data_IF_696974780549
#
_entry.id   IF_696974780549
#
_cell.length_a   1.000
_cell.length_b   1.000
_cell.length_c   1.000
_cell.angle_alpha   90.00
_cell.angle_beta   90.00
_cell.angle_gamma   90.00
#
_symmetry.space_group_name_H-M   'P 1'
#
loop_
_entity.id
_entity.type
_entity.pdbx_description
1 polymer ?
#
# COMPACT_ATOMS: atom_id res chain seq x y z
N UNK A 1 -28.52 -32.16 3.88
CA UNK A 1 -27.37 -31.91 4.48
C UNK A 1 -26.87 -30.25 4.13
N UNK A 2 -27.03 -29.46 5.18
CA UNK A 2 -26.97 -28.05 5.32
C UNK A 2 -25.53 -27.30 5.81
N UNK A 3 -24.84 -26.69 5.46
CA UNK A 3 -23.10 -26.54 5.60
C UNK A 3 -23.27 -24.58 5.71
N UNK A 4 -22.93 -24.85 7.40
CA UNK A 4 -22.52 -23.81 8.15
C UNK A 4 -21.23 -23.36 8.23
N UNK A 5 -21.13 -21.62 8.38
CA UNK A 5 -19.51 -21.25 8.60
C UNK A 5 -20.02 -20.69 9.43
N UNK A 6 -19.03 -21.00 10.27
CA UNK A 6 -18.31 -19.75 11.72
C UNK A 6 -17.12 -19.45 12.08
N UNK A 7 -17.16 -18.51 13.16
CA UNK A 7 -15.78 -18.14 13.66
C UNK A 7 -15.51 -18.41 14.84
N UNK A 8 -14.89 -19.27 15.62
CA UNK A 8 -15.18 -19.41 16.69
C UNK A 8 -13.38 -19.44 17.19
N UNK A 9 -13.40 -19.14 19.02
CA UNK A 9 -12.26 -19.69 19.99
C UNK A 9 -12.19 -21.06 20.31
N UNK A 10 -11.02 -21.28 20.60
CA UNK A 10 -10.97 -22.41 21.55
C UNK A 10 -11.51 -22.39 22.85
N UNK A 11 -12.80 -23.83 23.04
CA UNK A 11 -13.61 -24.37 24.16
C UNK A 11 -14.62 -23.37 23.74
N UNK A 12 -15.26 -22.64 22.32
CA UNK A 12 -16.47 -22.30 21.76
C UNK A 12 -17.50 -23.31 21.63
N UNK A 13 -19.21 -23.49 21.70
CA UNK A 13 -19.79 -24.55 21.80
C UNK A 13 -20.59 -24.28 21.09
N UNK A 14 -19.91 -24.77 19.81
CA UNK A 14 -21.75 -24.98 18.82
C UNK A 14 -22.75 -25.64 18.81
N UNK A 15 -23.64 -25.32 19.14
CA UNK A 15 -25.27 -26.05 19.58
C UNK A 15 -26.14 -26.08 18.37
N UNK A 16 -26.57 -26.97 17.91
CA UNK A 16 -28.07 -27.45 17.14
C UNK A 16 -28.89 -27.95 18.17
N UNK A 17 -29.88 -27.44 18.28
CA UNK A 17 -30.98 -27.97 18.73
C UNK A 17 -32.46 -28.31 17.84
N UNK A 18 -32.90 -29.66 18.44
CA UNK A 18 -34.29 -29.94 17.56
C UNK A 18 -35.03 -30.47 18.48
N UNK A 19 -36.60 -28.99 18.27
CA UNK A 19 -37.35 -29.68 19.24
C UNK A 19 -38.73 -30.03 18.24
N UNK A 20 -39.51 -31.10 19.08
CA UNK A 20 -40.77 -31.40 18.31
C UNK A 20 -41.75 -30.35 18.56
N UNK A 21 -42.16 -29.88 17.61
CA UNK A 21 -43.41 -29.33 17.22
C UNK A 21 -44.87 -30.22 17.51
N UNK A 22 -45.34 -30.12 18.13
CA UNK A 22 -46.38 -30.80 18.91
C UNK A 22 -46.84 -32.33 18.91
N UNK A 23 -46.12 -33.12 18.38
CA UNK A 23 -45.90 -34.54 18.54
C UNK A 23 -44.57 -35.19 18.50
N UNK A 24 -44.18 -35.63 19.91
CA UNK A 24 -43.36 -35.87 20.71
C UNK A 24 -42.41 -37.34 19.84
N UNK A 25 -43.59 -38.48 19.67
CA UNK A 25 -43.39 -39.64 19.51
C UNK A 25 -42.45 -40.36 18.24
N UNK A 26 -42.48 -39.10 16.91
CA UNK A 26 -42.03 -39.62 15.69
C UNK A 26 -40.13 -39.35 15.83
N UNK A 27 -40.02 -38.32 16.98
CA UNK A 27 -38.75 -38.42 16.53
C UNK A 27 -37.68 -39.77 17.01
N UNK A 28 -38.32 -40.48 18.04
CA UNK A 28 -37.54 -41.49 18.86
C UNK A 28 -36.38 -42.43 17.69
N UNK A 29 -36.79 -42.30 16.25
CA UNK A 29 -36.66 -43.24 15.35
C UNK A 29 -35.95 -42.22 14.16
N UNK A 30 -35.73 -41.29 14.33
CA UNK A 30 -35.26 -40.29 13.86
C UNK A 30 -33.51 -39.79 14.11
N UNK A 31 -32.38 -40.46 13.26
CA UNK A 31 -31.50 -39.93 14.02
C UNK A 31 -30.88 -38.77 12.87
N UNK A 32 -30.69 -37.60 13.82
CA UNK A 32 -29.82 -36.55 13.15
C UNK A 32 -28.35 -36.62 14.01
N UNK A 33 -27.29 -35.59 12.77
CA UNK A 33 -26.22 -35.30 13.41
C UNK A 33 -25.28 -34.24 12.71
N UNK A 34 -24.59 -33.96 13.31
CA UNK A 34 -23.09 -32.96 12.76
C UNK A 34 -21.59 -33.73 12.62
N UNK A 35 -21.02 -33.14 11.42
CA UNK A 35 -20.18 -33.36 11.26
C UNK A 35 -19.38 -31.36 11.58
N UNK A 36 -18.09 -31.35 12.08
CA UNK A 36 -17.70 -30.37 12.07
C UNK A 36 -15.93 -30.44 11.79
N UNK A 37 -15.64 -29.45 10.46
CA UNK A 37 -14.60 -29.47 9.79
C UNK A 37 -13.91 -28.19 10.21
N UNK A 38 -12.18 -27.91 10.10
CA UNK A 38 -11.76 -27.00 10.35
C UNK A 38 -11.20 -25.94 8.60
N UNK A 39 -10.93 -25.12 8.39
CA UNK A 39 -10.55 -24.40 7.93
C UNK A 39 -10.15 -24.85 6.10
N UNK A 40 -9.23 -25.97 6.45
CA UNK A 40 -8.84 -26.76 5.71
C UNK A 40 -9.65 -27.55 5.13
N UNK A 41 -10.73 -27.80 5.20
CA UNK A 41 -11.79 -29.21 5.16
C UNK A 41 -11.62 -30.27 5.96
N UNK A 42 -10.71 -30.49 6.72
CA UNK A 42 -10.59 -31.05 7.24
C UNK A 42 -11.40 -31.44 8.43
N UNK A 43 -12.09 -33.22 8.55
CA UNK A 43 -12.95 -33.67 9.61
C UNK A 43 -12.22 -33.57 11.19
N UNK A 44 -12.87 -32.95 12.45
CA UNK A 44 -12.48 -32.63 13.27
C UNK A 44 -13.22 -33.41 14.42
N UNK A 45 -14.47 -33.40 14.34
CA UNK A 45 -15.92 -33.52 15.10
C UNK A 45 -17.09 -34.26 14.34
N UNK A 46 -17.37 -35.03 15.39
CA UNK A 46 -18.33 -35.88 14.74
C UNK A 46 -19.70 -36.61 16.09
N UNK A 47 -20.76 -36.34 15.52
CA UNK A 47 -21.65 -36.66 16.47
C UNK A 47 -23.47 -36.91 15.62
N UNK A 48 -23.89 -38.24 15.81
CA UNK A 48 -25.10 -38.83 15.65
C UNK A 48 -25.58 -39.45 16.78
N UNK A 49 -27.34 -38.66 17.12
CA UNK A 49 -28.26 -39.25 18.09
C UNK A 49 -29.51 -39.19 17.83
N UNK A 50 -30.41 -40.37 18.53
CA UNK A 50 -32.06 -40.26 18.23
C UNK A 50 -32.64 -39.42 19.16
N UNK A 51 -34.07 -38.94 18.30
CA UNK A 51 -34.66 -38.13 19.34
C UNK A 51 -34.56 -36.27 19.60
N UNK A 52 -35.60 -35.89 20.13
CA UNK A 52 -35.12 -34.33 20.20
C UNK A 52 -34.19 -34.07 21.50
N UNK A 53 -33.13 -33.07 21.20
CA UNK A 53 -31.97 -32.99 21.88
C UNK A 53 -31.35 -31.58 21.75
N UNK A 54 -30.22 -30.94 22.47
CA UNK A 54 -29.54 -30.20 22.07
C UNK A 54 -28.49 -31.16 21.67
N UNK A 55 -27.44 -30.63 20.94
CA UNK A 55 -26.31 -31.42 20.41
C UNK A 55 -25.08 -30.20 20.43
N UNK A 56 -24.38 -30.57 20.15
CA UNK A 56 -22.70 -29.88 20.69
C UNK A 56 -21.97 -30.26 20.31
N UNK A 57 -20.21 -29.11 19.60
CA UNK A 57 -19.41 -29.46 19.32
C UNK A 57 -18.63 -28.70 19.97
N UNK A 58 -17.06 -28.96 20.56
CA UNK A 58 -16.25 -28.32 21.37
C UNK A 58 -15.34 -27.46 20.09
N UNK A 59 -15.35 -26.44 19.65
CA UNK A 59 -14.62 -25.60 18.75
C UNK A 59 -12.44 -25.84 19.70
N UNK A 60 -11.88 -27.47 19.12
CA UNK A 60 -10.29 -27.24 19.47
C UNK A 60 -9.57 -26.20 19.66
N UNK A 61 -9.61 -25.16 18.61
CA UNK A 61 -9.00 -24.01 18.54
C UNK A 61 -9.49 -22.79 18.05
N UNK A 62 -8.51 -21.60 17.89
CA UNK A 62 -9.16 -20.10 17.42
C UNK A 62 -8.93 -20.89 15.53
N UNK A 63 -10.27 -20.35 15.11
CA UNK A 63 -9.81 -20.21 13.42
C UNK A 63 -11.74 -20.26 13.23
N UNK A 64 -11.74 -20.70 11.52
CA UNK A 64 -12.87 -21.06 10.94
C UNK A 64 -13.21 -21.99 10.82
N UNK A 65 -14.25 -21.94 10.85
CA UNK A 65 -14.77 -23.87 11.14
C UNK A 65 -16.20 -24.04 9.90
N UNK A 66 -16.36 -25.02 9.30
CA UNK A 66 -17.62 -25.87 8.59
C UNK A 66 -18.75 -26.59 9.57
N UNK A 67 -19.96 -26.38 9.56
CA UNK A 67 -20.64 -27.40 10.33
C UNK A 67 -21.45 -27.96 9.41
N UNK A 68 -21.44 -29.36 9.05
CA UNK A 68 -22.39 -30.18 7.95
C UNK A 68 -23.69 -30.43 8.99
N UNK A 69 -24.94 -30.31 9.04
CA UNK A 69 -25.99 -31.06 9.87
C UNK A 69 -26.42 -31.84 8.98
N UNK A 70 -27.50 -33.17 9.27
CA UNK A 70 -28.26 -34.03 8.54
C UNK A 70 -29.34 -34.40 9.54
N UNK A 71 -30.52 -34.63 8.86
CA UNK A 71 -31.16 -35.30 9.76
C UNK A 71 -32.08 -36.14 8.93
N UNK A 72 -32.41 -37.53 9.52
CA UNK A 72 -32.84 -38.98 8.82
C UNK A 72 -33.49 -38.78 7.38
N UNK A 73 -33.48 -39.76 6.73
CA UNK A 73 -33.75 -40.49 5.15
C UNK A 73 -34.07 -39.38 4.50
N UNK A 74 -32.77 -38.48 4.08
CA UNK A 74 -32.49 -37.87 2.83
C UNK A 74 -33.25 -37.10 2.19
N UNK A 75 -34.39 -36.30 2.98
CA UNK A 75 -35.07 -34.75 2.72
C UNK A 75 -34.73 -33.60 3.00
N UNK A 76 -35.07 -32.99 2.34
CA UNK A 76 -34.91 -31.30 2.34
C UNK A 76 -35.89 -31.07 3.48
N UNK A 77 -34.92 -29.91 4.44
CA UNK A 77 -35.56 -29.52 5.99
C UNK A 77 -36.09 -27.70 4.74
N UNK A 78 -37.23 -27.83 5.61
CA UNK A 78 -37.59 -26.22 5.90
C UNK A 78 -37.44 -25.49 7.31
N UNK A 79 -37.27 -24.90 7.67
CA UNK A 79 -37.17 -24.01 8.92
C UNK A 79 -37.01 -22.53 8.51
N UNK A 80 -37.47 -21.23 9.47
CA UNK A 80 -37.41 -20.07 9.20
C UNK A 80 -36.05 -19.45 10.11
N UNK A 81 -35.28 -18.88 9.76
CA UNK A 81 -33.85 -18.20 10.89
C UNK A 81 -34.67 -16.63 11.81
N UNK A 82 -34.54 -16.79 12.81
CA UNK A 82 -34.77 -15.78 13.83
C UNK A 82 -32.93 -15.75 14.50
N UNK A 83 -32.45 -14.28 13.51
CA UNK A 83 -31.10 -13.58 13.94
C UNK A 83 -29.90 -14.21 13.68
N UNK A 84 -29.58 -14.06 12.52
CA UNK A 84 -27.69 -14.30 12.32
C UNK A 84 -27.70 -13.48 10.98
N UNK A 85 -27.46 -12.57 10.69
CA UNK A 85 -26.57 -11.52 9.75
C UNK A 85 -27.37 -12.00 8.21
N UNK A 86 -27.82 -11.05 7.74
CA UNK A 86 -28.59 -11.50 6.43
C UNK A 86 -27.61 -11.91 4.93
N UNK A 87 -26.15 -11.73 5.03
CA UNK A 87 -25.80 -11.42 4.28
C UNK A 87 -24.56 -13.07 3.41
N UNK A 88 -25.26 -13.75 4.07
CA UNK A 88 -24.42 -15.02 3.06
C UNK A 88 -25.89 -16.09 2.50
N UNK A 89 -26.13 -15.88 1.33
CA UNK A 89 -26.64 -16.54 0.55
C UNK A 89 -27.69 -16.79 0.71
N UNK A 90 -29.03 -16.72 -0.51
CA UNK A 90 -30.17 -16.98 -0.36
C UNK A 90 -30.33 -17.67 -0.98
N UNK A 91 -31.36 -19.21 -0.66
CA UNK A 91 -31.72 -20.21 -1.63
C UNK A 91 -33.01 -20.90 -0.79
N UNK A 92 -34.31 -20.68 -1.43
CA UNK A 92 -35.54 -22.04 -0.67
C UNK A 92 -35.23 -23.59 -1.37
N UNK A 93 -35.85 -24.48 -0.71
CA UNK A 93 -35.98 -25.49 -1.53
C UNK A 93 -37.34 -26.14 -0.89
N UNK A 94 -37.85 -26.88 -1.32
CA UNK A 94 -39.58 -26.70 -1.42
C UNK A 94 -40.50 -27.97 -0.72
N UNK A 95 -41.60 -28.16 -0.24
CA UNK A 95 -42.06 -28.64 0.34
C UNK A 95 -42.55 -30.10 -0.07
N UNK A 96 -42.71 -30.87 0.63
CA UNK A 96 -43.49 -32.46 0.64
C UNK A 96 -43.65 -32.77 1.99
N UNK A 97 -45.09 -33.35 2.26
CA UNK A 97 -45.63 -33.77 3.40
C UNK A 97 -45.38 -34.91 3.99
N UNK A 98 -44.94 -35.04 5.62
CA UNK A 98 -45.87 -35.79 6.53
C UNK A 98 -45.59 -35.73 8.08
N UNK A 99 -47.09 -35.22 8.35
CA UNK A 99 -47.01 -34.44 9.54
C UNK A 99 -46.23 -34.40 10.51
N UNK A 100 -45.05 -33.56 10.97
CA UNK A 100 -44.89 -33.18 12.23
C UNK A 100 -43.82 -32.14 11.83
N UNK A 101 -43.73 -31.11 12.35
CA UNK A 101 -42.81 -29.99 12.18
C UNK A 101 -41.97 -29.98 13.17
N UNK A 102 -40.64 -29.34 12.72
CA UNK A 102 -39.78 -29.86 13.80
C UNK A 102 -39.15 -28.54 13.61
N UNK A 103 -38.21 -27.46 14.71
CA UNK A 103 -37.60 -27.03 14.95
C UNK A 103 -36.28 -26.73 15.26
N UNK A 104 -35.18 -26.49 14.40
CA UNK A 104 -33.83 -26.49 14.52
C UNK A 104 -33.31 -25.14 14.74
N UNK A 105 -32.59 -25.17 16.28
CA UNK A 105 -32.07 -23.86 16.11
C UNK A 105 -30.53 -24.06 16.41
N UNK A 106 -30.26 -22.84 15.90
CA UNK A 106 -28.30 -23.16 15.77
C UNK A 106 -27.79 -21.72 16.52
N UNK A 107 -27.04 -22.14 17.55
CA UNK A 107 -26.65 -20.56 18.62
C UNK A 107 -25.29 -21.27 18.54
N UNK A 108 -24.53 -20.13 18.82
CA UNK A 108 -22.59 -20.24 19.17
C UNK A 108 -22.85 -19.21 20.26
N UNK A 109 -22.58 -20.78 21.41
CA UNK A 109 -22.50 -20.20 23.03
C UNK A 109 -21.11 -20.36 22.86
N UNK A 110 -20.61 -19.03 23.35
CA UNK A 110 -19.26 -18.59 23.43
C UNK A 110 -19.20 -19.23 25.41
N UNK A 111 -18.54 -20.38 25.75
CA UNK A 111 -18.42 -21.06 26.79
C UNK A 111 -17.01 -19.91 27.67
N UNK A 112 -16.06 -19.32 27.23
CA UNK A 112 -15.13 -18.16 27.47
C UNK A 112 -15.94 -16.48 27.92
N UNK A 113 -15.37 -16.14 28.73
CA UNK A 113 -16.21 -14.68 29.28
C UNK A 113 -15.26 -13.62 28.66
N UNK A 114 -14.92 -13.51 27.67
CA UNK A 114 -14.17 -12.74 26.70
C UNK A 114 -13.24 -13.19 25.59
N UNK A 115 -13.59 -13.40 24.54
CA UNK A 115 -12.87 -12.81 22.89
C UNK A 115 -12.54 -11.86 23.33
N UNK A 116 -11.56 -11.01 23.62
CA UNK A 116 -11.45 -9.76 22.73
C UNK A 116 -11.36 -10.07 21.02
N UNK A 117 -12.33 -8.98 20.68
CA UNK A 117 -12.40 -8.82 18.92
C UNK A 117 -10.60 -9.03 18.72
N UNK A 118 -10.76 -9.37 17.57
CA UNK A 118 -9.25 -9.66 17.11
C UNK A 118 -8.53 -8.00 17.05
N UNK A 119 -7.76 -8.07 17.67
CA UNK A 119 -7.24 -6.17 18.16
C UNK A 119 -7.18 -5.19 16.25
N UNK A 120 -7.24 -4.15 16.95
CA UNK A 120 -8.04 -3.38 15.38
C UNK A 120 -6.42 -3.77 14.69
N UNK A 121 -6.29 -3.43 13.44
CA UNK A 121 -4.85 -3.70 12.30
C UNK A 121 -4.55 -2.19 12.63
N UNK A 122 -2.80 -2.56 12.90
CA UNK A 122 -2.10 -1.21 12.57
C UNK A 122 -1.46 -0.66 11.58
N UNK A 123 -1.54 0.78 11.11
CA UNK A 123 -0.60 1.30 10.11
C UNK A 123 0.08 1.73 10.68
N UNK A 124 1.51 1.80 9.68
CA UNK A 124 2.98 2.70 9.74
C UNK A 124 3.02 3.33 8.21
N UNK A 125 3.78 4.39 8.29
CA UNK A 125 4.05 4.57 7.05
C UNK A 125 5.71 4.39 7.29
N UNK A 126 6.61 4.58 6.01
CA UNK A 126 8.19 4.37 5.96
C UNK A 126 8.65 4.96 4.57
N UNK A 127 9.53 5.93 4.24
CA UNK A 127 10.38 6.13 3.46
C UNK A 127 11.32 5.28 3.05
N UNK A 128 10.93 5.07 1.78
CA UNK A 128 11.39 3.57 0.98
C UNK A 128 12.54 3.64 -0.08
N UNK A 129 12.03 5.53 -0.66
CA UNK A 129 13.22 5.66 -1.46
C UNK A 129 12.70 7.30 -1.88
N UNK A 130 12.97 8.11 -1.13
CA UNK A 130 12.60 9.42 -0.29
C UNK A 130 13.52 10.60 -0.62
N UNK A 131 14.58 10.18 -0.70
CA UNK A 131 15.83 11.32 -0.20
C UNK A 131 16.85 11.29 -1.68
N UNK A 132 16.52 12.38 -2.55
CA UNK A 132 16.63 12.01 -4.23
C UNK A 132 16.93 13.74 -4.71
N UNK A 133 17.75 13.54 -5.47
CA UNK A 133 17.45 15.29 -6.69
C UNK A 133 16.22 15.02 -7.59
N UNK A 134 15.64 16.25 -7.56
CA UNK A 134 14.76 16.46 -8.66
C UNK A 134 14.95 16.39 -10.24
N UNK A 135 16.26 16.40 -10.71
CA UNK A 135 16.93 16.71 -11.78
C UNK A 135 16.04 17.50 -12.94
N UNK A 136 16.78 18.64 -14.03
CA UNK A 136 16.31 19.40 -14.79
C UNK A 136 14.93 19.26 -15.54
N UNK A 137 14.63 18.14 -15.58
CA UNK A 137 13.20 17.93 -16.20
C UNK A 137 11.73 16.76 -15.88
N UNK A 138 10.51 16.90 -16.31
CA UNK A 138 10.05 15.19 -16.02
C UNK A 138 9.83 15.42 -15.06
N UNK A 139 9.83 14.27 -13.78
CA UNK A 139 9.53 14.23 -13.00
C UNK A 139 10.11 12.49 -12.19
N UNK A 140 10.31 12.82 -10.82
CA UNK A 140 11.17 11.37 -9.69
C UNK A 140 9.75 10.64 -9.35
N UNK A 141 9.99 9.88 -8.80
CA UNK A 141 9.49 9.11 -8.10
C UNK A 141 9.54 9.14 -6.75
N UNK A 142 9.80 9.58 -5.70
CA UNK A 142 9.70 9.53 -4.37
C UNK A 142 8.36 8.14 -3.89
N UNK A 143 8.88 7.19 -3.19
CA UNK A 143 8.29 6.61 -2.37
C UNK A 143 8.34 6.08 -0.94
N UNK A 144 6.68 5.65 -0.43
CA UNK A 144 6.97 5.38 0.98
C UNK A 144 5.72 3.79 1.06
N UNK A 145 6.93 3.15 1.63
CA UNK A 145 5.72 2.12 2.18
C UNK A 145 4.78 2.11 3.18
N UNK A 146 3.61 2.00 3.47
CA UNK A 146 2.65 1.83 4.42
C UNK A 146 2.29 0.28 4.71
N UNK A 147 2.59 0.09 5.86
CA UNK A 147 2.93 -1.83 6.08
C UNK A 147 1.33 -1.52 7.27
N UNK A 148 0.44 -2.54 6.90
CA UNK A 148 -0.99 -2.90 7.94
C UNK A 148 -0.27 -4.54 8.44
N UNK A 149 -0.46 -4.15 9.88
CA UNK A 149 0.02 -5.03 10.72
C UNK A 149 -1.25 -5.45 11.62
N UNK A 150 -0.58 -6.45 12.73
CA UNK A 150 -1.94 -7.11 13.87
C UNK A 150 -2.69 -8.18 13.00
N UNK A 151 -3.89 -6.90 12.21
CA UNK A 151 -4.78 -7.96 11.52
C UNK A 151 -5.33 -7.42 10.24
N UNK A 152 -4.99 -8.57 9.49
CA UNK A 152 -4.98 -8.55 7.82
C UNK A 152 -6.52 -8.93 7.53
N UNK A 153 -6.89 -9.40 8.31
CA UNK A 153 -8.21 -10.08 8.22
C UNK A 153 -9.17 -8.62 7.32
N UNK A 154 -10.56 -8.81 6.21
CA UNK A 154 -11.47 -7.30 5.95
C UNK A 154 -10.15 -6.36 5.10
N UNK A 155 -10.46 -5.63 5.23
CA UNK A 155 -10.29 -4.12 3.90
C UNK A 155 -9.51 -3.44 5.29
N UNK A 156 -8.56 -2.51 5.08
CA UNK A 156 -8.67 -1.25 5.86
C UNK A 156 -8.32 -0.13 4.81
N UNK A 157 -8.91 1.01 4.98
CA UNK A 157 -8.62 2.00 4.00
C UNK A 157 -7.73 3.54 5.20
N UNK A 158 -6.34 3.81 4.53
CA UNK A 158 -5.71 5.23 5.33
C UNK A 158 -5.92 6.64 4.24
N UNK A 159 -5.99 7.89 4.37
CA UNK A 159 -5.74 8.74 3.56
C UNK A 159 -4.45 9.17 3.96
N UNK A 160 -3.80 9.84 2.99
CA UNK A 160 -2.46 10.38 3.06
C UNK A 160 -2.59 11.88 2.27
N UNK A 161 -1.90 12.63 3.02
CA UNK A 161 -1.20 14.25 2.30
C UNK A 161 -0.07 14.31 2.70
N UNK A 162 0.52 15.05 1.37
CA UNK A 162 1.66 15.70 1.61
C UNK A 162 2.03 16.84 1.76
N UNK A 163 2.62 17.93 3.03
CA UNK A 163 2.93 18.89 3.39
C UNK A 163 4.59 19.31 3.33
N UNK A 164 4.63 20.59 2.95
CA UNK A 164 6.10 20.97 3.11
C UNK A 164 5.82 21.13 4.87
N UNK A 165 7.88 20.30 5.04
CA UNK A 165 8.52 20.69 6.62
C UNK A 165 9.65 21.11 6.68
N UNK A 166 9.56 21.52 7.76
CA UNK A 166 10.63 22.56 8.16
C UNK A 166 10.70 23.94 8.91
N UNK A 167 10.30 23.89 10.00
CA UNK A 167 10.80 25.34 10.65
C UNK A 167 12.24 25.94 9.94
N UNK A 168 12.47 26.92 8.86
CA UNK A 168 13.79 27.67 8.78
C UNK A 168 14.48 26.83 8.16
N UNK A 169 14.54 25.76 7.33
CA UNK A 169 14.70 25.23 6.12
C UNK A 169 13.25 25.08 5.05
N UNK A 170 14.11 25.30 3.71
CA UNK A 170 13.46 25.57 2.95
C UNK A 170 12.22 24.48 2.65
N UNK A 171 10.72 24.47 3.00
CA UNK A 171 10.00 23.39 2.97
C UNK A 171 9.36 23.53 1.70
N UNK A 172 9.51 22.27 0.82
CA UNK A 172 8.96 21.89 -0.19
C UNK A 172 7.28 22.77 -0.19
N UNK A 173 7.11 23.15 -1.57
CA UNK A 173 5.71 24.10 -2.03
C UNK A 173 5.02 23.01 -2.43
N UNK A 174 3.94 23.76 -3.34
CA UNK A 174 3.00 23.36 -3.97
C UNK A 174 3.69 22.98 -5.19
N UNK A 175 4.58 23.93 -5.99
CA UNK A 175 4.82 24.28 -7.84
C UNK A 175 6.33 22.57 -7.40
N UNK A 176 7.02 22.17 -6.53
CA UNK A 176 7.67 21.40 -6.31
C UNK A 176 7.16 19.75 -6.72
N UNK A 177 5.74 19.64 -6.68
CA UNK A 177 4.83 18.46 -7.35
C UNK A 177 3.88 18.49 -8.56
N UNK A 178 3.59 17.50 -9.53
CA UNK A 178 3.52 17.92 -10.41
C UNK A 178 1.77 18.10 -10.17
N UNK A 179 1.87 18.85 -11.04
CA UNK A 179 0.18 19.64 -11.36
C UNK A 179 0.29 20.95 -10.41
N UNK A 180 0.99 21.47 -9.82
CA UNK A 180 1.44 22.44 -8.95
C UNK A 180 0.41 22.42 -7.43
N UNK A 181 0.09 21.25 -6.73
CA UNK A 181 -0.22 21.00 -5.82
C UNK A 181 0.40 19.91 -5.16
N UNK A 182 0.22 19.99 -3.87
CA UNK A 182 0.18 19.10 -2.98
C UNK A 182 -0.21 17.88 -2.63
N UNK A 183 0.26 16.33 -3.39
CA UNK A 183 -0.29 15.16 -3.21
C UNK A 183 -1.26 15.08 -2.62
N UNK A 184 -2.42 14.11 -2.02
CA UNK A 184 -3.30 13.46 -1.53
C UNK A 184 -3.77 12.08 -2.49
N UNK A 185 -4.29 11.39 -1.37
CA UNK A 185 -4.68 10.32 -2.07
C UNK A 185 -5.47 9.28 -0.70
N UNK A 186 -5.65 7.82 -1.11
CA UNK A 186 -6.12 6.93 0.14
C UNK A 186 -5.39 5.75 -0.52
N UNK A 187 -4.80 5.12 0.94
CA UNK A 187 -4.33 3.80 0.48
C UNK A 187 -5.73 2.77 1.56
N UNK A 188 -5.82 2.10 0.20
CA UNK A 188 -7.06 0.68 0.43
C UNK A 188 -5.92 -0.83 0.67
N UNK A 189 -6.10 -1.43 1.56
CA UNK A 189 -5.70 -2.56 2.02
C UNK A 189 -6.83 -3.55 1.42
N UNK A 190 -7.05 -4.25 0.51
CA UNK A 190 -7.61 -5.69 0.72
C UNK A 190 -7.24 -6.89 2.02
N UNK A 191 -8.10 -7.89 2.22
CA UNK A 191 -8.18 -9.24 2.84
C UNK A 191 -6.53 -9.35 2.56
N UNK A 192 -5.77 -9.54 4.00
CA UNK A 192 -4.03 -10.62 3.75
C UNK A 192 -3.38 -9.12 2.97
N UNK A 193 -3.71 -8.30 2.72
CA UNK A 193 -2.76 -7.68 2.81
C UNK A 193 -2.18 -6.94 3.24
N UNK A 194 -0.72 -6.76 3.53
CA UNK A 194 0.37 -6.33 4.07
C UNK A 194 1.15 -5.29 4.13
N UNK A 195 0.99 -4.20 2.74
CA UNK A 195 2.02 -3.59 2.09
C UNK A 195 1.11 -2.49 1.32
N UNK A 196 1.54 -1.25 1.02
CA UNK A 196 0.73 -0.90 -0.34
C UNK A 196 2.15 0.28 -0.28
N UNK A 197 2.21 0.68 -1.73
CA UNK A 197 3.36 1.82 -1.85
C UNK A 197 2.45 3.46 -2.19
N UNK A 198 2.91 4.12 -1.16
CA UNK A 198 2.65 5.63 -2.04
C UNK A 198 3.54 6.02 -2.99
N UNK A 199 3.16 6.66 -3.83
CA UNK A 199 3.82 7.03 -4.85
C UNK A 199 3.93 8.68 -4.83
N UNK A 200 4.68 9.87 -4.76
CA UNK A 200 4.93 10.93 -4.54
C UNK A 200 5.71 11.62 -5.82
N UNK A 201 5.39 12.24 -7.02
CA UNK A 201 5.87 12.35 -8.29
C UNK A 201 6.36 14.25 -8.14
N UNK A 202 7.40 14.28 -7.59
CA UNK A 202 8.49 15.27 -7.57
C UNK A 202 8.97 15.89 -8.84
N UNK A 203 8.33 17.35 -9.18
CA UNK A 203 8.81 17.46 -10.38
C UNK A 203 10.20 18.12 -10.94
N UNK A 204 10.33 17.97 -11.97
CA UNK A 204 12.59 18.35 -12.28
C UNK A 204 12.35 19.66 -13.13
N UNK A 205 12.78 20.57 -12.06
CA UNK A 205 13.50 21.77 -12.89
C UNK A 205 14.86 21.92 -13.07
N UNK A 206 15.27 23.62 -13.31
CA UNK A 206 16.67 23.93 -13.96
C UNK A 206 16.50 25.18 -12.71
N UNK A 207 15.50 25.64 -12.15
CA UNK A 207 15.92 26.57 -10.25
C UNK A 207 16.74 26.05 -9.52
N UNK A 208 17.69 27.38 -9.70
CA UNK A 208 18.60 26.82 -8.18
C UNK A 208 17.55 27.31 -7.08
N UNK A 209 17.49 26.08 -6.37
CA UNK A 209 16.59 26.37 -4.37
C UNK A 209 17.88 25.59 -3.42
N UNK A 210 17.51 26.02 -2.69
CA UNK A 210 17.86 25.23 -1.69
C UNK A 210 17.37 23.32 -1.01
N UNK A 211 17.95 22.66 -0.78
CA UNK A 211 17.20 21.09 -0.70
C UNK A 211 16.09 21.73 0.37
N UNK A 212 14.91 20.58 -0.13
CA UNK A 212 13.83 21.39 0.50
C UNK A 212 13.36 19.58 1.27
N UNK A 213 12.05 19.77 1.99
CA UNK A 213 11.59 18.52 3.17
C UNK A 213 10.24 18.89 3.03
N UNK A 214 9.80 17.80 2.65
CA UNK A 214 8.48 17.13 2.96
C UNK A 214 8.18 16.02 3.57
N UNK A 215 6.38 16.28 4.26
CA UNK A 215 5.92 15.06 4.76
C UNK A 215 4.89 14.63 4.82
N UNK A 216 5.06 13.22 4.42
CA UNK A 216 3.74 12.49 3.80
C UNK A 216 2.89 12.02 5.44
N UNK A 217 2.08 12.37 5.47
CA UNK A 217 0.90 11.99 6.73
C UNK A 217 -0.14 11.41 6.60
N UNK A 218 -0.44 10.00 7.14
CA UNK A 218 -1.34 9.31 7.24
C UNK A 218 -2.44 9.77 8.00
N UNK A 219 -4.01 9.22 7.90
CA UNK A 219 -4.84 10.34 8.45
C UNK A 219 -6.24 9.56 8.36
N UNK A 220 -6.84 9.27 9.43
CA UNK A 220 -8.61 8.88 9.23
C UNK A 220 -8.51 7.44 8.54
N UNK A 221 -8.10 6.68 9.44
CA UNK A 221 -7.63 5.16 9.33
C UNK A 221 -9.50 4.53 9.32
N UNK A 222 -9.96 3.30 8.72
CA UNK A 222 -11.23 3.43 8.76
C UNK A 222 -11.27 1.54 9.56
N UNK A 223 -12.20 1.43 9.83
CA UNK A 223 -12.51 -0.61 10.55
C UNK A 223 -11.77 -0.37 11.80
N UNK A 224 -11.59 0.63 12.49
CA UNK A 224 -10.84 0.62 13.79
C UNK A 224 -9.51 0.43 13.76
N UNK A 225 -8.73 0.82 12.82
CA UNK A 225 -7.40 0.54 12.69
C UNK A 225 -6.41 1.64 13.29
N UNK A 226 -5.69 1.87 13.77
CA UNK A 226 -4.75 2.60 14.78
C UNK A 226 -3.69 2.93 13.58
N UNK A 227 -3.10 3.97 13.95
CA UNK A 227 -1.79 4.83 13.00
C UNK A 227 -0.83 4.76 14.08
N UNK A 228 0.22 3.74 13.88
CA UNK A 228 1.01 3.78 15.24
C UNK A 228 2.09 4.62 14.81
N UNK A 229 2.96 4.95 13.04
CA UNK A 229 3.37 5.68 12.66
C UNK A 229 2.84 6.85 11.74
N UNK A 230 2.92 7.56 11.94
CA UNK A 230 1.71 8.72 10.74
C UNK A 230 2.16 9.58 9.62
N UNK A 231 3.97 9.36 9.94
CA UNK A 231 4.56 10.62 9.71
C UNK A 231 6.05 9.98 8.73
N UNK A 232 6.24 9.84 7.62
CA UNK A 232 7.52 9.62 6.88
C UNK A 232 7.84 11.16 5.92
N UNK A 233 9.00 11.49 6.43
CA UNK A 233 9.86 12.67 5.69
C UNK A 233 10.40 12.37 3.97
N UNK A 234 10.40 13.11 3.05
CA UNK A 234 11.35 13.35 1.73
C UNK A 234 12.17 14.25 1.94
N UNK A 235 13.15 14.20 1.22
CA UNK A 235 13.98 15.12 1.17
C UNK A 235 14.25 15.03 -0.56
N UNK A 236 14.09 16.31 -1.03
CA UNK A 236 14.23 16.77 -2.32
C UNK A 236 15.74 17.76 -2.20
N UNK A 237 16.76 17.21 -2.97
CA UNK A 237 18.04 17.63 -3.25
C UNK A 237 18.02 18.64 -4.25
N UNK A 238 18.45 19.49 -3.92
CA UNK A 238 18.58 20.45 -5.56
C UNK A 238 20.03 20.32 -6.21
N UNK A 239 19.96 20.26 -7.18
CA UNK A 239 21.30 19.56 -8.08
C UNK A 239 21.19 20.75 -9.29
N UNK A 240 21.37 21.79 -8.85
CA UNK A 240 21.46 22.57 -9.71
C UNK A 240 21.98 24.13 -9.14
N UNK A 241 23.24 24.06 -10.04
CA UNK A 241 24.48 25.16 -9.53
C UNK A 241 24.47 26.61 -10.23
N UNK A 242 24.42 27.72 -9.23
CA UNK A 242 25.41 28.81 -9.90
C UNK A 242 26.29 29.49 -9.41
N UNK A 243 27.23 29.98 -9.94
CA UNK A 243 28.29 30.45 -10.14
C UNK A 243 28.08 31.93 -9.34
N UNK A 244 29.48 32.56 -9.56
CA UNK A 244 29.36 34.09 -9.00
C UNK A 244 30.12 34.90 -10.28
N UNK A 245 30.05 36.22 -10.69
CA UNK A 245 30.72 36.93 -11.19
C UNK A 245 32.23 37.10 -11.62
N UNK A 246 32.91 35.73 -10.55
CA UNK A 246 34.06 35.52 -10.87
C UNK A 246 34.70 33.99 -11.63
N UNK A 247 35.47 33.80 -11.65
CA UNK A 247 36.43 32.57 -12.43
C UNK A 247 35.41 31.73 -11.41
N UNK A 248 34.84 30.71 -11.80
CA UNK A 248 34.29 29.57 -10.98
C UNK A 248 34.78 27.80 -11.75
N UNK A 249 34.39 27.10 -10.62
CA UNK A 249 34.56 25.53 -11.48
C UNK A 249 33.28 25.02 -11.00
N UNK A 250 32.23 24.76 -11.82
CA UNK A 250 30.63 24.18 -11.64
C UNK A 250 30.90 22.66 -11.80
N UNK A 251 30.33 22.02 -10.76
CA UNK A 251 30.84 20.38 -10.57
C UNK A 251 29.40 19.90 -9.89
N UNK A 252 29.11 19.20 -11.22
CA UNK A 252 27.38 18.82 -10.91
C UNK A 252 27.49 17.79 -10.53
N UNK A 253 25.89 17.05 -9.66
CA UNK A 253 26.21 15.68 -9.18
C UNK A 253 26.47 14.33 -10.01
N UNK A 254 26.25 13.34 -10.39
CA UNK A 254 26.11 12.19 -11.11
C UNK A 254 24.56 12.17 -12.00
N UNK A 255 23.51 13.13 -11.52
CA UNK A 255 22.47 13.06 -12.50
C UNK A 255 22.62 14.20 -13.62
N UNK A 256 21.50 14.47 -14.11
CA UNK A 256 21.80 16.15 -14.70
C UNK A 256 21.36 17.19 -14.10
N UNK A 257 22.28 17.75 -14.19
CA UNK A 257 22.48 19.11 -13.12
C UNK A 257 22.61 20.44 -14.36
N UNK A 258 21.69 21.66 -14.08
CA UNK A 258 21.87 23.07 -14.35
C UNK A 258 22.67 23.60 -13.51
N UNK A 259 23.52 24.00 -14.99
CA UNK A 259 24.89 25.39 -13.64
C UNK A 259 25.26 25.89 -14.86
N UNK A 260 25.04 27.11 -14.09
CA UNK A 260 25.01 28.03 -14.96
C UNK A 260 26.52 29.38 -14.14
N UNK A 261 27.44 29.87 -14.90
CA UNK A 261 28.58 30.22 -14.70
C UNK A 261 28.55 31.78 -14.49
N UNK A 262 27.62 32.57 -15.04
CA UNK A 262 27.59 33.88 -14.77
C UNK A 262 28.60 34.32 -15.60
N UNK A 263 29.23 35.75 -14.87
CA UNK A 263 30.44 36.04 -16.14
C UNK A 263 31.94 35.72 -15.06
N UNK A 264 32.99 35.55 -15.80
CA UNK A 264 34.33 34.93 -15.39
C UNK A 264 34.57 33.72 -16.36
N UNK A 265 36.24 33.38 -16.14
CA UNK A 265 36.36 32.29 -16.69
C UNK A 265 35.63 30.88 -16.25
N UNK A 266 34.98 30.39 -16.43
CA UNK A 266 34.10 29.13 -15.78
C UNK A 266 34.59 27.99 -16.45
N UNK A 267 34.89 27.14 -15.42
CA UNK A 267 35.11 25.45 -15.61
C UNK A 267 33.50 24.64 -15.17
N UNK A 268 33.31 23.61 -16.12
CA UNK A 268 31.97 22.95 -16.14
C UNK A 268 32.28 21.63 -15.93
N UNK A 269 31.95 20.52 -15.18
CA UNK A 269 32.51 19.20 -15.48
C UNK A 269 31.39 18.67 -15.56
N UNK A 270 30.97 17.71 -16.81
CA UNK A 270 29.82 17.21 -17.27
C UNK A 270 30.33 15.66 -17.11
N UNK A 271 29.36 15.13 -16.55
CA UNK A 271 29.34 13.79 -16.81
C UNK A 271 28.06 12.75 -17.05
N UNK A 272 26.58 13.85 -17.29
CA UNK A 272 25.50 13.32 -17.14
C UNK A 272 25.13 13.80 -18.84
N UNK A 273 24.61 12.74 -19.50
CA UNK A 273 24.02 13.62 -20.49
C UNK A 273 23.02 14.62 -20.63
N UNK A 274 21.88 14.95 -19.62
CA UNK A 274 21.17 15.17 -18.84
C UNK A 274 22.01 17.02 -18.19
N UNK A 275 23.19 17.04 -18.13
CA UNK A 275 23.88 18.34 -18.24
C UNK A 275 23.62 19.67 -18.32
N UNK A 276 23.15 20.29 -18.03
CA UNK A 276 23.37 21.94 -18.89
C UNK A 276 23.85 22.68 -18.82
N UNK A 277 24.76 22.97 -19.77
CA UNK A 277 25.24 23.76 -19.46
C UNK A 277 25.34 25.18 -19.84
N UNK A 278 25.08 26.41 -19.19
CA UNK A 278 24.39 27.74 -19.25
C UNK A 278 25.30 28.73 -19.07
N UNK A 279 25.29 29.37 -20.15
CA UNK A 279 26.19 30.78 -20.51
C UNK A 279 25.57 31.44 -21.31
N UNK A 280 26.19 33.24 -21.04
CA UNK A 280 25.41 34.25 -21.68
C UNK A 280 26.63 34.68 -21.90
N UNK A 281 26.33 35.50 -23.46
CA UNK A 281 27.07 36.07 -23.91
C UNK A 281 28.16 37.11 -23.22
N UNK A 282 29.39 37.24 -23.79
CA UNK A 282 29.97 37.88 -23.86
C UNK A 282 30.32 37.78 -21.79
N UNK A 283 30.40 36.86 -21.62
CA UNK A 283 30.95 36.65 -20.23
C UNK A 283 32.38 35.83 -19.48
N UNK A 284 33.19 35.54 -20.54
CA UNK A 284 34.41 35.16 -20.62
C UNK A 284 34.86 34.37 -21.77
N UNK A 285 35.56 33.57 -21.09
CA UNK A 285 35.98 32.48 -21.83
C UNK A 285 36.08 31.13 -20.66
N UNK A 286 35.28 30.50 -21.40
CA UNK A 286 34.40 28.91 -20.74
C UNK A 286 34.99 27.89 -20.89
N UNK A 287 34.92 26.95 -20.18
CA UNK A 287 35.56 25.84 -20.47
C UNK A 287 34.56 24.93 -19.74
N UNK A 288 34.38 23.36 -20.96
CA UNK A 288 33.56 22.27 -20.61
C UNK A 288 34.67 21.13 -20.38
N UNK A 289 34.41 20.84 -19.23
CA UNK A 289 35.29 19.04 -19.15
C UNK A 289 34.11 18.17 -19.08
N UNK A 290 34.34 17.36 -20.17
CA UNK A 290 33.06 16.44 -20.25
C UNK A 290 33.73 15.11 -20.09
N UNK A 291 33.39 13.66 -19.38
CA UNK A 291 33.61 12.71 -19.19
C UNK A 291 32.87 12.00 -20.21
N UNK A 292 32.02 12.37 -21.06
CA UNK A 292 31.14 11.74 -21.89
C UNK A 292 31.51 12.11 -23.28
N UNK A 293 30.50 11.82 -24.72
CA UNK A 293 30.47 12.23 -25.84
C UNK A 293 29.77 14.06 -25.89
N UNK A 294 29.99 14.46 -26.11
CA UNK A 294 29.32 16.36 -25.79
C UNK A 294 29.62 16.94 -26.45
N UNK A 295 28.69 18.04 -26.88
CA UNK A 295 28.30 19.00 -27.99
C UNK A 295 28.19 20.38 -26.89
N UNK A 296 29.60 21.21 -27.61
CA UNK A 296 29.43 22.07 -26.57
C UNK A 296 27.78 23.64 -26.78
N UNK A 297 27.59 23.99 -25.47
CA UNK A 297 26.79 24.71 -25.49
C UNK A 297 26.94 26.46 -26.45
N UNK A 298 25.87 27.40 -26.70
CA UNK A 298 26.07 28.50 -27.28
C UNK A 298 27.07 29.13 -25.98
N UNK A 299 27.48 29.89 -26.77
CA UNK A 299 28.52 31.24 -25.54
C UNK A 299 29.39 30.08 -24.75
N UNK A 300 30.00 29.06 -25.01
CA UNK A 300 30.82 28.13 -23.98
C UNK A 300 31.96 27.75 -25.50
N UNK A 301 33.39 28.46 -25.29
CA UNK A 301 34.66 28.24 -26.03
C UNK A 301 35.47 27.44 -26.08
N UNK A 302 35.47 26.52 -25.04
CA UNK A 302 36.43 25.31 -24.69
C UNK A 302 35.45 24.14 -24.39
N UNK A 303 36.08 23.00 -25.27
CA UNK A 303 35.55 21.54 -24.78
C UNK A 303 36.71 20.95 -24.75
N UNK A 304 36.77 19.81 -23.19
CA UNK A 304 38.19 19.27 -23.07
C UNK A 304 37.51 17.80 -22.93
N UNK A 305 37.62 16.91 -23.44
CA UNK A 305 37.34 15.43 -23.01
C UNK A 305 38.34 14.92 -21.95
N UNK A 306 37.53 14.33 -20.61
CA UNK A 306 38.01 13.72 -19.35
C UNK A 306 38.33 12.26 -19.36
N UNK A 307 36.96 12.08 -20.17
CA UNK A 307 36.88 10.41 -20.07
C UNK A 307 37.85 9.33 -21.10
N UNK A 308 37.96 7.96 -20.11
CA UNK A 308 38.71 7.04 -20.71
C UNK A 308 37.82 6.78 -22.14
N UNK A 309 36.91 6.34 -22.99
CA UNK A 309 36.02 5.89 -23.17
C UNK A 309 36.35 6.07 -24.71
N UNK A 310 36.09 5.85 -26.13
CA UNK A 310 35.97 6.78 -26.91
C UNK A 310 34.81 7.60 -27.35
N UNK A 311 35.32 9.04 -26.96
CA UNK A 311 35.02 10.16 -26.92
C UNK A 311 34.50 10.77 -28.14
N UNK A 312 33.61 11.97 -29.01
CA UNK A 312 33.16 12.55 -29.90
C UNK A 312 33.05 14.11 -29.03
N UNK A 313 33.96 14.86 -29.21
CA UNK A 313 33.43 16.33 -28.56
C UNK A 313 32.74 16.95 -30.11
N UNK A 314 31.58 18.09 -30.31
CA UNK A 314 31.30 18.85 -31.47
C UNK A 314 31.63 20.56 -31.01
N UNK A 315 32.42 21.40 -31.63
CA UNK A 315 31.92 22.68 -31.80
C UNK A 315 30.54 23.19 -31.98
N UNK A 316 30.15 24.63 -31.06
CA UNK A 316 28.65 24.70 -30.98
C UNK A 316 29.20 26.25 -32.33
N UNK A 317 30.26 26.09 -32.80
CA UNK A 317 30.53 27.13 -34.47
C UNK A 317 30.74 28.26 -34.34
N UNK A 318 30.22 28.88 -32.92
CA UNK A 318 30.33 30.17 -32.53
C UNK A 318 31.90 30.53 -32.68
N UNK A 319 32.93 29.79 -32.87
CA UNK A 319 34.02 30.77 -32.42
C UNK A 319 35.17 29.76 -34.12
N UNK A 320 35.65 30.92 -34.45
CA UNK A 320 36.77 30.62 -35.49
C UNK A 320 37.71 30.01 -35.14
N UNK A 321 38.71 30.36 -34.02
CA UNK A 321 39.90 30.10 -33.52
C UNK A 321 39.74 29.00 -32.73
N UNK A 322 40.41 27.76 -33.21
CA UNK A 322 40.76 26.50 -32.77
C UNK A 322 42.58 26.42 -32.85
N UNK A 323 42.82 26.26 -31.51
CA UNK A 323 44.47 26.22 -31.99
C UNK A 323 43.89 24.47 -31.32
N UNK A 324 44.66 23.69 -32.20
CA UNK A 324 44.97 22.24 -32.36
C UNK A 324 45.98 22.04 -31.11
#
# INVERSE_FOLDING_TARGET
>A
MDFYRFQGGAGDRIEWKITADGFPWYLADLVFGGVLYNANGNRIQNSSQSGSGTYAFILPANGLYYLAVWGGLGRPFSGTFADVNPNLFPRSIGNAVRTGTYTMSLNLFDNTPNYPSPPPATLAIAATSANQTEGNSGSKAFTFTVTRSVNTTGTNNVNWAVTGTGSGSNPANATDFVGGVFPSGTVSFAAGETSKVITVNVLGDTTVEPNENFTVTLSTPTNGATITTATATGSINNDDFIGTSGPDTLVGTSGADAMTGLAGNDTYTVNDAGDLVIEALNQGTDTVQASISYTLPNNAENLLLTGTGNLNGTGNGLNPDYRE
#
